data_IF_277152054373
#
_entry.id   IF_277152054373
#
_cell.length_a   1.000
_cell.length_b   1.000
_cell.length_c   1.000
_cell.angle_alpha   90.00
_cell.angle_beta   90.00
_cell.angle_gamma   90.00
#
_symmetry.space_group_name_H-M   'P 1'
#
loop_
_entity.id
_entity.type
_entity.pdbx_description
1 polymer ?
#
# COMPACT_ATOMS: atom_id res chain seq x y z
N UNK A 1 -18.50 -55.42 10.30
CA UNK A 1 -17.63 -54.49 9.67
C UNK A 1 -17.53 -54.01 11.00
N UNK A 2 -16.26 -53.47 11.54
CA UNK A 2 -16.27 -53.20 12.96
C UNK A 2 -16.36 -51.65 13.06
N UNK A 3 -17.23 -51.22 14.15
CA UNK A 3 -17.57 -49.62 14.28
C UNK A 3 -16.09 -48.92 14.49
N UNK A 4 -14.64 -48.87 14.72
CA UNK A 4 -13.74 -48.25 14.52
C UNK A 4 -13.15 -48.15 13.03
N UNK A 5 -13.27 -49.25 11.96
CA UNK A 5 -13.41 -49.43 10.95
C UNK A 5 -14.07 -48.85 10.01
N UNK A 6 -15.58 -48.48 10.18
CA UNK A 6 -16.59 -47.73 9.30
C UNK A 6 -15.89 -45.95 10.05
N UNK A 7 -15.75 -45.78 11.11
CA UNK A 7 -15.04 -44.53 11.58
C UNK A 7 -14.01 -43.95 10.79
N UNK A 8 -12.92 -44.97 10.79
CA UNK A 8 -11.82 -44.38 10.25
C UNK A 8 -11.97 -43.96 8.50
N UNK A 9 -13.18 -45.02 7.94
CA UNK A 9 -13.31 -45.13 6.70
C UNK A 9 -14.07 -43.77 6.21
N UNK A 10 -14.76 -43.08 7.27
CA UNK A 10 -16.03 -41.98 7.02
C UNK A 10 -14.85 -40.71 7.60
N UNK A 11 -14.02 -40.87 8.46
CA UNK A 11 -12.94 -39.55 8.21
C UNK A 11 -11.99 -39.79 7.10
N UNK A 12 -11.60 -40.52 6.77
CA UNK A 12 -11.10 -41.03 5.42
C UNK A 12 -11.23 -40.60 4.25
N UNK A 13 -12.56 -40.43 4.38
CA UNK A 13 -13.55 -40.10 2.68
C UNK A 13 -14.09 -38.51 3.36
N UNK A 14 -14.32 -38.13 4.18
CA UNK A 14 -14.30 -36.78 4.32
C UNK A 14 -13.43 -36.02 4.02
N UNK A 15 -11.99 -36.36 4.88
CA UNK A 15 -10.78 -35.49 4.20
C UNK A 15 -10.68 -35.77 2.98
N UNK A 16 -10.71 -36.61 2.13
CA UNK A 16 -10.36 -36.79 1.22
C UNK A 16 -11.59 -36.39 0.24
N UNK A 17 -12.53 -36.27 0.43
CA UNK A 17 -13.77 -35.34 0.21
C UNK A 17 -13.26 -33.82 0.08
N UNK A 18 -12.93 -33.41 1.31
CA UNK A 18 -12.94 -32.33 1.79
C UNK A 18 -11.35 -31.67 1.02
N UNK A 19 -10.37 -32.43 1.05
CA UNK A 19 -9.40 -32.60 0.22
C UNK A 19 -9.55 -32.29 -1.47
N UNK A 20 -10.29 -32.40 -2.00
CA UNK A 20 -10.91 -32.85 -3.32
C UNK A 20 -12.26 -31.60 -3.69
N UNK A 21 -12.41 -31.14 -2.37
CA UNK A 21 -13.48 -29.37 -2.74
C UNK A 21 -12.11 -28.49 -2.84
N UNK A 22 -11.05 -28.62 -1.91
CA UNK A 22 -10.10 -27.81 -1.82
C UNK A 22 -9.39 -27.62 -3.04
N UNK A 23 -9.18 -28.83 -3.23
CA UNK A 23 -8.31 -28.86 -5.08
C UNK A 23 -8.92 -28.43 -5.85
N UNK A 24 -10.40 -28.43 -6.09
CA UNK A 24 -10.88 -27.63 -6.94
C UNK A 24 -11.50 -26.58 -6.27
N UNK A 25 -11.68 -25.97 -5.38
CA UNK A 25 -11.59 -24.55 -5.01
C UNK A 25 -10.20 -24.03 -5.43
N UNK A 26 -9.26 -24.30 -5.38
CA UNK A 26 -8.04 -23.89 -5.60
C UNK A 26 -7.62 -24.05 -7.20
N UNK A 27 -8.48 -25.03 -7.82
CA UNK A 27 -8.19 -25.49 -9.16
C UNK A 27 -9.98 -24.61 -10.20
N UNK A 28 -10.40 -24.23 -9.46
CA UNK A 28 -11.09 -23.24 -10.31
C UNK A 28 -11.61 -23.68 -11.50
N UNK A 29 -12.31 -23.99 -12.39
CA UNK A 29 -12.47 -24.19 -13.95
C UNK A 29 -11.79 -23.21 -14.85
N UNK A 30 -11.12 -21.66 -14.54
CA UNK A 30 -11.02 -21.02 -15.09
C UNK A 30 -9.47 -20.43 -15.03
N UNK A 31 -8.92 -21.24 -14.44
CA UNK A 31 -7.47 -21.40 -14.44
C UNK A 31 -6.68 -19.75 -13.63
N UNK A 32 -7.51 -19.33 -12.91
CA UNK A 32 -6.79 -17.90 -12.57
C UNK A 32 -6.42 -18.04 -11.27
N UNK A 33 -5.31 -17.80 -10.57
CA UNK A 33 -4.64 -17.93 -9.31
C UNK A 33 -5.34 -17.12 -8.50
N UNK A 34 -5.74 -17.48 -7.24
CA UNK A 34 -6.41 -16.78 -6.32
C UNK A 34 -5.23 -16.55 -5.46
N UNK A 35 -5.23 -14.94 -4.65
CA UNK A 35 -4.73 -13.85 -3.90
C UNK A 35 -5.58 -13.69 -2.47
N UNK A 36 -4.49 -13.40 -1.90
CA UNK A 36 -4.79 -13.11 -0.19
C UNK A 36 -3.71 -11.71 0.07
N UNK A 37 -4.01 -11.55 0.83
CA UNK A 37 -3.84 -9.74 1.50
C UNK A 37 -3.25 -10.68 3.00
N UNK A 38 -2.06 -10.62 3.17
CA UNK A 38 -1.50 -10.92 4.85
C UNK A 38 -0.93 -10.64 5.63
N UNK A 39 -0.75 -9.18 5.33
CA UNK A 39 0.13 -8.10 6.33
C UNK A 39 0.44 -6.51 5.56
N UNK A 40 0.40 -5.62 6.60
CA UNK A 40 0.69 -4.21 5.90
C UNK A 40 2.43 -4.48 5.87
N UNK A 41 2.76 -3.30 5.28
CA UNK A 41 3.86 -2.66 4.96
C UNK A 41 3.89 -1.05 5.80
N UNK A 42 3.00 -0.20 5.49
CA UNK A 42 2.69 0.59 6.38
C UNK A 42 0.89 1.34 6.10
N UNK A 43 0.80 2.24 7.09
CA UNK A 43 -0.25 3.18 6.70
C UNK A 43 0.11 4.18 5.78
N UNK A 44 1.34 5.25 5.62
CA UNK A 44 1.36 6.61 5.38
C UNK A 44 2.48 6.80 4.41
N UNK A 45 2.76 8.09 3.85
CA UNK A 45 3.63 8.19 3.02
C UNK A 45 3.59 8.95 1.91
N UNK A 46 3.01 9.57 1.39
CA UNK A 46 2.66 10.90 0.68
C UNK A 46 2.36 11.81 0.90
N UNK A 47 2.42 13.11 0.22
CA UNK A 47 2.16 14.47 0.46
C UNK A 47 1.10 14.78 -0.28
N UNK A 48 0.93 16.33 -0.95
CA UNK A 48 0.56 16.84 -1.69
C UNK A 48 2.03 17.87 -1.69
N UNK A 49 2.49 18.17 -3.33
CA UNK A 49 3.53 19.55 -3.22
C UNK A 49 2.78 19.83 -4.36
N UNK A 50 2.99 21.22 -4.02
CA UNK A 50 2.80 23.21 -5.04
C UNK A 50 3.97 23.30 -5.65
N UNK A 51 3.92 23.90 -6.96
CA UNK A 51 4.63 24.89 -7.58
C UNK A 51 5.39 26.13 -6.49
N UNK A 52 6.53 26.19 -7.02
CA UNK A 52 7.46 27.20 -6.12
C UNK A 52 6.72 28.49 -6.20
N UNK A 53 5.47 28.59 -7.53
CA UNK A 53 5.03 29.90 -7.17
C UNK A 53 3.84 29.84 -6.31
N UNK A 54 3.21 28.88 -6.13
CA UNK A 54 1.88 28.91 -5.34
C UNK A 54 2.19 29.04 -3.88
N UNK A 55 1.16 29.18 -3.04
CA UNK A 55 1.35 29.42 -1.49
C UNK A 55 0.30 28.45 -0.99
N UNK A 56 0.37 28.22 -0.30
CA UNK A 56 0.02 26.76 0.40
C UNK A 56 -1.45 27.19 1.10
N UNK A 57 -1.39 28.38 2.16
CA UNK A 57 -2.48 28.74 2.55
C UNK A 57 -3.71 29.49 2.15
N UNK A 58 -3.05 29.44 0.44
CA UNK A 58 -4.25 29.80 -0.52
C UNK A 58 -5.27 28.67 -1.11
N UNK A 59 -4.84 27.35 -0.51
CA UNK A 59 -5.66 26.30 -0.57
C UNK A 59 -5.99 25.49 0.75
N UNK A 60 -5.46 25.48 1.90
CA UNK A 60 -5.61 24.68 3.24
C UNK A 60 -5.40 25.69 4.19
N UNK A 61 -6.10 26.67 5.21
CA UNK A 61 -5.66 27.09 6.61
C UNK A 61 -5.93 26.08 7.44
N UNK A 62 -4.80 25.89 7.80
CA UNK A 62 -4.54 24.87 8.85
C UNK A 62 -5.01 25.53 10.62
N UNK A 63 -5.83 24.75 11.06
CA UNK A 63 -6.25 25.83 13.14
C UNK A 63 -6.24 25.35 14.11
N UNK A 64 -6.52 25.48 15.01
CA UNK A 64 -6.59 24.41 16.38
C UNK A 64 -8.35 24.59 16.66
N UNK A 65 -8.77 25.81 16.17
CA UNK A 65 -10.44 26.36 16.49
C UNK A 65 -10.99 25.81 15.37
N UNK A 66 -12.39 25.17 16.15
CA UNK A 66 -13.36 24.76 14.86
C UNK A 66 -14.02 25.57 13.97
N UNK A 67 -13.76 25.24 12.86
CA UNK A 67 -14.21 26.36 11.65
C UNK A 67 -15.44 26.65 11.99
N UNK A 68 -15.78 27.86 10.98
CA UNK A 68 -17.15 28.17 10.96
C UNK A 68 -18.37 27.20 10.00
N UNK A 69 -19.51 27.61 10.77
CA UNK A 69 -20.15 26.84 9.84
C UNK A 69 -20.47 26.87 8.70
N UNK A 70 -20.36 25.22 7.77
CA UNK A 70 -19.95 26.22 6.27
C UNK A 70 -18.76 25.62 5.67
N UNK A 71 -18.35 25.96 6.55
CA UNK A 71 -16.49 25.37 5.95
C UNK A 71 -16.65 24.27 5.56
N UNK A 72 -15.72 23.53 4.71
CA UNK A 72 -15.33 22.56 4.22
C UNK A 72 -13.91 21.97 5.06
N UNK A 73 -13.89 21.17 6.06
CA UNK A 73 -12.52 21.01 6.77
C UNK A 73 -12.22 19.40 6.82
N UNK A 74 -11.07 18.79 7.15
CA UNK A 74 -11.10 17.75 7.64
C UNK A 74 -10.48 18.12 9.05
N UNK A 75 -10.55 16.91 10.35
CA UNK A 75 -10.13 17.19 11.44
C UNK A 75 -9.14 16.26 11.62
N UNK A 76 -7.62 16.31 11.61
CA UNK A 76 -6.69 15.58 12.42
C UNK A 76 -6.82 15.13 13.58
N UNK A 77 -7.36 13.90 14.25
CA UNK A 77 -7.40 13.59 15.56
C UNK A 77 -6.13 13.74 16.06
N UNK A 78 -4.92 13.30 15.74
CA UNK A 78 -3.79 12.97 16.35
C UNK A 78 -2.67 14.52 16.48
N UNK A 79 -2.99 15.49 15.64
CA UNK A 79 -2.56 16.43 15.44
C UNK A 79 -3.73 17.21 16.55
N UNK A 80 -4.83 17.40 17.21
CA UNK A 80 -5.87 17.70 16.78
C UNK A 80 -6.12 19.24 16.19
N UNK A 81 -6.04 19.18 14.42
CA UNK A 81 -5.98 20.29 14.40
C UNK A 81 -7.25 20.30 12.90
N UNK A 82 -7.35 20.94 12.48
CA UNK A 82 -8.48 21.34 11.33
C UNK A 82 -7.56 21.84 9.77
N UNK A 83 -7.82 21.19 9.10
CA UNK A 83 -7.52 21.33 7.63
C UNK A 83 -8.77 22.09 6.42
N UNK A 84 -8.66 23.18 6.39
CA UNK A 84 -9.48 24.19 6.33
C UNK A 84 -9.73 24.61 4.56
N UNK A 85 -10.44 23.57 3.93
CA UNK A 85 -10.10 23.70 1.82
C UNK A 85 -10.65 25.15 1.77
N UNK A 86 -10.27 26.09 0.94
CA UNK A 86 -10.11 27.15 0.33
C UNK A 86 -10.83 27.04 -0.97
N UNK A 87 -11.91 25.96 -1.09
CA UNK A 87 -12.79 25.59 -2.26
C UNK A 87 -12.67 26.59 -3.47
N UNK A 88 -12.40 27.63 -3.07
CA UNK A 88 -12.87 28.33 -4.83
C UNK A 88 -11.24 28.30 -5.32
N UNK A 89 -10.09 28.04 -4.64
CA UNK A 89 -8.67 28.47 -4.79
C UNK A 89 -8.63 27.11 -5.53
N UNK A 90 -9.12 25.62 -5.48
CA UNK A 90 -8.91 25.09 -6.18
C UNK A 90 -9.70 24.15 -7.78
N UNK A 91 -10.48 24.91 -7.17
CA UNK A 91 -11.77 24.86 -8.86
C UNK A 91 -10.66 25.87 -9.63
N UNK A 92 -10.77 24.67 -10.90
CA UNK A 92 -10.17 25.16 -11.90
C UNK A 92 -8.35 25.09 -12.25
N UNK A 93 -7.89 24.14 -10.98
CA UNK A 93 -6.58 24.46 -11.01
C UNK A 93 -6.22 22.71 -11.64
N UNK A 94 -5.09 22.49 -11.69
CA UNK A 94 -4.76 21.35 -12.67
C UNK A 94 -3.47 20.80 -11.54
N UNK A 95 -4.01 19.15 -11.20
CA UNK A 95 -3.05 18.73 -10.04
C UNK A 95 -2.42 17.06 -11.01
N UNK A 96 -1.57 16.80 -10.65
CA UNK A 96 -0.72 15.92 -11.35
C UNK A 96 -0.93 14.29 -9.64
N UNK A 97 -0.96 12.97 -10.63
CA UNK A 97 -1.12 11.85 -9.95
C UNK A 97 -0.30 10.99 -10.34
N UNK A 98 -0.14 9.75 -9.62
CA UNK A 98 1.28 9.07 -10.56
C UNK A 98 0.58 8.15 -11.69
N UNK A 99 -0.94 7.77 -11.37
CA UNK A 99 -1.90 6.57 -12.34
C UNK A 99 -3.54 6.64 -11.59
N UNK A 100 -4.15 6.25 -12.59
CA UNK A 100 -5.50 6.56 -12.54
C UNK A 100 -6.07 5.03 -11.10
N UNK A 101 -4.77 4.16 -11.13
CA UNK A 101 -4.76 3.09 -10.05
C UNK A 101 -4.27 3.33 -8.59
N UNK A 102 -3.96 4.37 -8.04
CA UNK A 102 -2.87 4.48 -7.02
C UNK A 102 -3.97 5.40 -5.99
N UNK A 103 -3.33 5.17 -5.08
CA UNK A 103 -3.92 5.77 -3.71
C UNK A 103 -4.08 7.10 -3.55
N UNK A 104 -3.01 8.03 -4.14
CA UNK A 104 -2.72 8.64 -4.60
C UNK A 104 -4.06 9.97 -5.07
N UNK A 105 -4.11 9.20 -6.43
CA UNK A 105 -5.79 9.42 -7.56
C UNK A 105 -6.77 9.36 -6.70
N UNK A 106 -7.03 8.59 -5.64
CA UNK A 106 -8.07 8.15 -4.75
C UNK A 106 -8.20 9.24 -3.75
N UNK A 107 -7.49 9.52 -3.39
CA UNK A 107 -7.38 10.48 -2.17
C UNK A 107 -8.19 12.10 -2.79
N UNK A 108 -6.98 12.34 -3.96
CA UNK A 108 -7.27 13.76 -4.52
C UNK A 108 -8.76 13.57 -4.68
N UNK A 109 -9.51 13.08 -5.33
CA UNK A 109 -10.93 12.50 -5.84
C UNK A 109 -11.60 12.87 -4.37
N UNK A 110 -11.40 12.03 -3.47
CA UNK A 110 -12.34 12.27 -2.51
C UNK A 110 -12.18 13.26 -2.01
N UNK A 111 -10.66 14.62 -1.69
CA UNK A 111 -11.08 15.54 -1.73
C UNK A 111 -11.59 16.92 -2.87
N UNK A 112 -11.71 16.10 -3.64
CA UNK A 112 -12.68 16.99 -4.83
C UNK A 112 -14.16 16.78 -4.33
N UNK A 113 -14.54 15.42 -4.62
CA UNK A 113 -15.41 15.60 -3.69
C UNK A 113 -16.03 16.04 -2.69
N UNK A 114 -15.55 15.83 -2.10
CA UNK A 114 -15.41 16.69 -0.48
C UNK A 114 -15.82 17.97 -0.32
N UNK A 115 -15.14 18.96 -1.51
CA UNK A 115 -15.03 20.25 -1.63
C UNK A 115 -16.04 20.45 -2.55
N UNK A 116 -16.95 19.51 -3.11
CA UNK A 116 -18.37 19.52 -3.75
C UNK A 116 -17.58 20.17 -5.31
N UNK A 117 -16.46 19.41 -5.70
CA UNK A 117 -15.95 20.14 -7.16
C UNK A 117 -16.01 18.74 -7.82
N UNK A 118 -16.42 18.82 -9.27
CA UNK A 118 -15.86 17.90 -10.53
C UNK A 118 -14.31 17.22 -10.09
N UNK A 119 -13.95 15.87 -10.51
CA UNK A 119 -12.89 15.66 -11.21
C UNK A 119 -12.77 14.91 -12.53
N UNK A 120 -11.88 15.72 -13.06
CA UNK A 120 -11.67 15.16 -14.45
C UNK A 120 -10.52 14.99 -15.02
N UNK A 121 -10.18 14.51 -16.03
CA UNK A 121 -8.69 14.42 -16.54
C UNK A 121 -8.79 15.63 -17.72
N UNK A 122 -7.43 16.28 -17.19
CA UNK A 122 -6.86 17.28 -18.01
C UNK A 122 -6.77 16.91 -19.28
N UNK A 123 -6.82 17.60 -20.27
CA UNK A 123 -6.29 17.39 -21.60
C UNK A 123 -5.55 19.05 -22.37
N UNK A 124 -4.40 18.64 -22.81
CA UNK A 124 -3.63 19.73 -22.99
C UNK A 124 -4.77 20.61 -24.02
N UNK A 125 -4.42 22.16 -24.05
CA UNK A 125 -5.51 23.38 -24.25
C UNK A 125 -6.72 23.37 -24.15
N UNK A 126 -7.34 22.32 -22.72
CA UNK A 126 -8.64 22.60 -22.98
C UNK A 126 -8.92 23.67 -22.02
N UNK A 127 -9.83 24.41 -21.82
CA UNK A 127 -10.93 25.35 -21.04
C UNK A 127 -10.80 24.64 -19.05
N UNK A 128 -10.27 25.16 -18.04
CA UNK A 128 -10.72 25.02 -17.12
C UNK A 128 -11.85 25.37 -16.44
N UNK A 129 -12.66 25.10 -15.32
CA UNK A 129 -13.85 25.85 -14.60
C UNK A 129 -13.48 25.61 -13.59
N UNK A 130 -14.29 26.13 -13.01
CA UNK A 130 -13.67 26.52 -11.52
C UNK A 130 -14.95 26.02 -11.20
N UNK A 131 -15.71 25.00 -11.28
CA UNK A 131 -16.57 24.17 -10.63
C UNK A 131 -15.88 22.22 -10.51
N UNK A 132 -14.67 22.30 -10.90
CA UNK A 132 -13.53 21.75 -11.41
C UNK A 132 -12.17 21.32 -11.10
N UNK A 133 -12.15 19.92 -10.25
CA UNK A 133 -10.42 20.00 -9.94
C UNK A 133 -10.06 18.87 -11.13
N UNK A 134 -9.02 19.52 -12.08
CA UNK A 134 -8.12 18.74 -12.85
C UNK A 134 -7.47 17.78 -12.41
N UNK A 135 -7.09 16.26 -13.22
CA UNK A 135 -5.99 15.85 -12.92
C UNK A 135 -5.43 15.27 -14.42
N UNK A 136 -3.91 15.68 -14.12
CA UNK A 136 -2.92 14.49 -14.66
C UNK A 136 -2.39 13.51 -14.46
N UNK A 137 -2.86 12.12 -15.02
CA UNK A 137 -2.63 11.14 -14.17
C UNK A 137 -1.00 10.50 -14.85
N UNK A 138 -0.54 9.53 -14.53
CA UNK A 138 0.75 8.56 -14.93
C UNK A 138 2.25 9.62 -15.02
N UNK A 139 1.85 10.38 -13.64
CA UNK A 139 3.56 10.99 -13.52
C UNK A 139 4.23 10.67 -12.69
N UNK A 140 4.71 9.47 -12.28
CA UNK A 140 5.11 8.28 -11.30
C UNK A 140 6.52 8.79 -10.39
N UNK A 141 6.78 10.21 -10.91
CA UNK A 141 7.88 10.79 -10.00
C UNK A 141 8.66 12.15 -10.03
N UNK A 142 9.22 12.66 -9.38
CA UNK A 142 9.18 14.16 -9.05
C UNK A 142 10.03 14.89 -10.43
N UNK A 143 10.76 14.04 -11.45
CA UNK A 143 11.54 14.63 -12.35
C UNK A 143 10.22 14.59 -13.68
N UNK A 144 9.73 13.23 -13.67
CA UNK A 144 8.53 13.61 -14.92
C UNK A 144 7.32 14.69 -14.33
N UNK A 145 7.09 14.95 -12.94
CA UNK A 145 6.04 16.23 -12.96
C UNK A 145 6.58 17.36 -13.23
N UNK A 146 8.28 17.20 -13.15
CA UNK A 146 8.76 19.46 -13.32
C UNK A 146 8.62 18.72 -15.31
N UNK A 147 8.88 18.19 -15.93
CA UNK A 147 9.36 17.88 -17.22
C UNK A 147 7.43 18.33 -17.78
N UNK A 148 6.29 17.58 -16.93
CA UNK A 148 5.20 17.59 -17.99
C UNK A 148 4.70 19.37 -17.08
N UNK A 149 5.30 20.01 -16.15
CA UNK A 149 4.75 21.30 -15.80
C UNK A 149 5.32 22.10 -16.75
N UNK A 150 6.63 21.88 -17.90
CA UNK A 150 6.65 22.71 -19.35
C UNK A 150 5.62 22.56 -20.05
N UNK A 151 4.69 21.78 -20.30
CA UNK A 151 3.49 21.42 -21.36
C UNK A 151 2.17 21.87 -20.56
N UNK A 152 1.63 21.49 -19.13
CA UNK A 152 0.39 22.28 -18.59
C UNK A 152 0.31 22.79 -17.48
N UNK A 153 -0.59 23.13 -17.24
CA UNK A 153 -0.68 24.43 -15.88
C UNK A 153 -0.83 23.54 -14.21
N UNK A 154 -0.15 22.67 -14.55
CA UNK A 154 0.36 22.19 -13.00
C UNK A 154 0.87 22.74 -11.74
N UNK A 155 -0.49 22.81 -11.18
CA UNK A 155 0.03 23.48 -9.82
C UNK A 155 0.17 22.97 -8.65
N UNK A 156 0.01 22.03 -8.75
CA UNK A 156 0.33 20.74 -7.48
C UNK A 156 0.48 19.32 -8.22
N UNK A 157 1.10 18.62 -7.04
CA UNK A 157 1.21 16.88 -7.59
C UNK A 157 0.84 16.25 -6.35
N UNK A 158 0.24 15.00 -6.12
CA UNK A 158 0.23 14.40 -5.36
C UNK A 158 1.13 12.86 -5.05
N UNK A 159 1.72 12.76 -4.36
CA UNK A 159 2.73 11.74 -4.88
C UNK A 159 3.33 10.80 -3.49
N UNK A 160 3.87 9.80 -3.75
CA UNK A 160 4.32 8.81 -2.54
C UNK A 160 5.98 9.67 -2.32
N UNK A 161 5.93 8.58 -1.40
CA UNK A 161 7.39 9.38 -0.28
C UNK A 161 8.56 8.11 -1.50
N UNK A 162 9.99 8.81 -1.80
CA UNK A 162 10.24 9.89 -1.29
C UNK A 162 10.31 10.83 -2.16
N UNK A 163 9.49 10.63 -3.20
CA UNK A 163 9.07 11.90 -4.25
C UNK A 163 8.31 13.03 -3.70
N UNK A 164 8.05 13.25 -2.82
CA UNK A 164 7.32 14.27 -2.06
C UNK A 164 8.85 14.58 -1.15
N UNK A 165 9.57 13.94 -0.62
CA UNK A 165 10.12 15.03 0.37
C UNK A 165 11.62 15.44 -0.64
N UNK A 166 11.64 14.70 -2.07
CA UNK A 166 12.45 15.38 -3.27
C UNK A 166 12.16 16.21 -3.25
N UNK A 167 10.73 16.76 -3.67
CA UNK A 167 10.62 18.37 -4.17
C UNK A 167 11.01 19.00 -2.98
N UNK A 168 10.84 18.99 -1.73
CA UNK A 168 11.28 19.97 -0.85
C UNK A 168 12.36 19.70 -1.13
N UNK A 169 13.40 19.59 -1.23
CA UNK A 169 14.98 19.56 -1.36
C UNK A 169 15.03 20.14 -2.91
N UNK A 170 13.93 20.21 -3.72
CA UNK A 170 13.72 21.60 -4.78
C UNK A 170 12.90 22.75 -4.99
N UNK A 171 12.67 23.35 -3.73
CA UNK A 171 12.16 24.77 -2.94
C UNK A 171 10.51 24.05 -3.63
N UNK A 172 9.88 23.06 -3.97
CA UNK A 172 8.24 23.08 -3.98
C UNK A 172 7.60 23.62 -2.75
N UNK A 173 6.31 23.81 -2.68
CA UNK A 173 6.17 24.02 -1.11
C UNK A 173 5.25 23.19 -1.12
N UNK A 174 5.35 22.44 -0.03
CA UNK A 174 4.53 21.43 0.95
C UNK A 174 2.94 22.03 1.11
N UNK A 175 1.78 21.57 0.74
CA UNK A 175 0.69 21.72 0.95
C UNK A 175 0.04 20.85 2.44
N UNK A 176 0.41 19.88 1.96
CA UNK A 176 0.03 18.71 3.64
C UNK A 176 0.45 17.31 2.97
N UNK A 177 0.79 16.46 4.27
CA UNK A 177 0.95 15.20 3.77
C UNK A 177 -0.74 14.11 4.28
N UNK A 178 -0.61 13.69 3.42
CA UNK A 178 -1.57 12.35 3.09
C UNK A 178 -1.92 12.00 4.67
N UNK A 179 -1.34 11.69 5.63
CA UNK A 179 -1.56 11.51 7.21
C UNK A 179 -2.54 12.34 7.84
N UNK A 180 -1.73 13.80 7.14
CA UNK A 180 -2.86 15.10 7.72
C UNK A 180 -4.13 15.20 7.59
N UNK A 181 -4.07 14.60 6.30
CA UNK A 181 -5.89 14.87 5.54
C UNK A 181 -6.83 13.66 5.54
N UNK A 182 -6.03 12.15 5.85
CA UNK A 182 -6.40 10.92 5.85
C UNK A 182 -5.63 9.71 6.97
N UNK A 183 -5.61 10.34 7.91
CA UNK A 183 -5.17 9.85 9.54
C UNK A 183 -5.37 8.17 9.15
N UNK A 184 -4.52 7.26 8.86
CA UNK A 184 -3.71 6.12 9.29
C UNK A 184 -4.61 4.86 7.82
N UNK A 185 -4.74 6.20 6.71
CA UNK A 185 -5.41 5.16 5.21
C UNK A 185 -4.15 3.70 5.19
N UNK A 186 -4.45 3.06 4.47
CA UNK A 186 -3.74 1.78 3.71
C UNK A 186 -3.13 2.05 2.49
N UNK A 187 -1.76 2.46 2.89
CA UNK A 187 -1.01 2.28 1.45
C UNK A 187 -0.04 0.97 1.05
N UNK A 188 0.66 0.66 1.71
CA UNK A 188 0.92 -0.65 1.12
C UNK A 188 0.84 -2.00 1.88
N UNK A 189 0.88 -3.08 1.13
CA UNK A 189 0.41 -4.35 1.72
C UNK A 189 1.29 -5.83 1.34
N UNK A 190 1.12 -6.36 2.28
CA UNK A 190 2.08 -7.77 1.63
C UNK A 190 0.84 -8.96 0.93
N UNK A 191 0.88 -9.41 -0.61
CA UNK A 191 0.02 -10.07 -1.24
C UNK A 191 0.58 -11.39 -1.19
N UNK A 192 -0.03 -12.63 -1.43
CA UNK A 192 0.56 -13.84 -1.14
C UNK A 192 -0.28 -14.65 -2.24
N UNK A 193 0.12 -15.58 -2.89
CA UNK A 193 -0.50 -16.42 -4.05
C UNK A 193 -1.44 -17.39 -2.84
N UNK A 194 -2.30 -17.84 -3.30
CA UNK A 194 -3.28 -18.88 -1.81
C UNK A 194 -2.63 -20.11 -2.73
N UNK A 195 -1.96 -20.46 -3.59
CA UNK A 195 -1.40 -21.98 -3.74
C UNK A 195 -0.09 -21.44 -3.03
N UNK A 196 0.69 -20.62 -2.83
CA UNK A 196 1.89 -20.59 -2.17
C UNK A 196 1.64 -20.86 -0.79
N UNK A 197 0.21 -20.18 0.09
CA UNK A 197 -0.43 -20.17 0.91
C UNK A 197 -0.50 -21.67 1.33
N UNK A 198 -1.13 -22.19 0.62
CA UNK A 198 -1.63 -23.71 0.82
C UNK A 198 -0.50 -24.96 1.25
N UNK A 199 0.38 -24.47 0.24
CA UNK A 199 2.12 -25.56 0.43
C UNK A 199 2.80 -25.04 1.29
N UNK A 200 3.13 -24.07 1.74
CA UNK A 200 4.47 -23.38 2.12
C UNK A 200 4.27 -22.24 3.57
N UNK A 201 2.72 -22.85 4.04
CA UNK A 201 2.22 -21.53 5.22
C UNK A 201 3.41 -21.69 6.50
N UNK A 202 4.06 -22.27 6.95
CA UNK A 202 4.70 -22.49 7.69
C UNK A 202 6.16 -21.35 7.53
N UNK A 203 6.21 -21.52 6.02
CA UNK A 203 7.61 -20.89 5.48
C UNK A 203 7.19 -19.14 5.00
N UNK A 204 5.65 -19.24 4.97
CA UNK A 204 5.40 -17.63 5.06
C UNK A 204 5.52 -16.99 6.38
N UNK A 205 5.05 -18.07 7.18
CA UNK A 205 4.93 -17.49 8.78
C UNK A 205 5.96 -16.85 9.54
N UNK A 206 7.36 -18.22 9.40
CA UNK A 206 8.65 -17.27 9.08
C UNK A 206 9.10 -16.14 8.78
N UNK A 207 8.64 -15.70 7.24
CA UNK A 207 8.91 -14.77 7.07
C UNK A 207 8.32 -13.62 7.54
N UNK A 208 7.19 -13.76 7.80
CA UNK A 208 6.20 -12.30 8.20
C UNK A 208 6.73 -11.88 10.25
N UNK A 209 7.30 -13.20 10.50
CA UNK A 209 8.14 -13.14 11.70
C UNK A 209 8.92 -12.24 11.85
N UNK A 210 10.37 -12.61 10.49
CA UNK A 210 11.40 -12.39 10.58
C UNK A 210 10.81 -10.89 10.13
N UNK A 211 10.17 -10.59 9.01
CA UNK A 211 10.16 -9.33 8.43
C UNK A 211 9.09 -8.05 9.35
N UNK A 212 8.12 -8.35 10.70
CA UNK A 212 7.85 -7.77 11.75
C UNK A 212 9.09 -7.28 12.96
N UNK A 213 9.96 -8.52 13.42
CA UNK A 213 11.07 -7.53 13.57
C UNK A 213 11.76 -6.80 12.99
N UNK A 214 11.84 -6.71 11.62
CA UNK A 214 12.72 -5.36 11.00
C UNK A 214 11.68 -3.99 10.77
N UNK A 215 10.70 -4.44 10.94
CA UNK A 215 9.69 -3.50 10.87
C UNK A 215 10.03 -3.21 12.65
N UNK A 216 9.92 -3.77 13.69
CA UNK A 216 9.96 -2.96 14.77
C UNK A 216 11.73 -2.48 15.01
N UNK A 217 12.47 -2.95 14.70
CA UNK A 217 14.03 -2.28 14.44
C UNK A 217 14.12 -1.17 13.88
N UNK A 218 13.37 -0.59 12.18
CA UNK A 218 13.54 0.30 11.78
C UNK A 218 12.64 1.50 12.52
N UNK A 219 11.56 0.83 13.63
CA UNK A 219 10.98 2.30 14.12
C UNK A 219 11.39 2.59 15.04
N UNK A 220 12.23 1.52 15.97
CA UNK A 220 13.34 1.85 17.03
C UNK A 220 14.51 2.45 16.63
N UNK A 221 14.84 2.06 15.54
CA UNK A 221 15.93 3.58 15.30
C UNK A 221 15.57 4.48 14.66
N UNK A 222 14.18 4.93 14.22
CA UNK A 222 13.78 6.22 14.15
C UNK A 222 13.49 7.34 15.57
N UNK A 223 13.31 6.14 15.84
CA UNK A 223 13.13 6.73 17.88
C UNK A 223 14.83 7.00 18.32
N UNK A 224 15.81 6.56 18.00
CA UNK A 224 17.53 6.74 18.30
C UNK A 224 18.26 6.79 17.16
N UNK A 225 18.25 7.90 16.64
CA UNK A 225 19.34 8.20 15.63
C UNK A 225 20.70 8.44 16.05
N UNK A 226 21.23 7.82 16.95
CA UNK A 226 22.75 7.49 17.45
C UNK A 226 23.12 5.90 17.78
N UNK A 227 21.88 5.33 17.59
CA UNK A 227 21.92 3.59 17.19
C UNK A 227 22.41 2.96 16.17
N UNK A 228 23.24 1.89 16.04
CA UNK A 228 23.67 0.79 15.17
C UNK A 228 22.71 0.56 13.81
N UNK A 229 21.49 0.45 14.74
CA UNK A 229 20.62 0.16 13.33
C UNK A 229 19.68 1.44 12.79
N UNK A 230 20.08 2.66 13.35
CA UNK A 230 19.74 3.59 12.44
C UNK A 230 20.77 4.09 11.49
N UNK A 231 22.36 3.77 11.73
CA UNK A 231 23.24 4.00 10.89
C UNK A 231 23.47 2.89 10.19
N UNK A 232 22.53 2.07 9.96
CA UNK A 232 22.05 0.88 9.02
C UNK A 232 21.40 1.22 8.38
N UNK A 233 20.12 1.40 8.77
CA UNK A 233 18.85 2.09 7.91
C UNK A 233 19.40 2.85 6.70
N UNK A 234 19.96 4.08 7.54
CA UNK A 234 19.96 5.16 6.69
C UNK A 234 21.36 4.41 5.36
N UNK A 235 22.50 4.01 5.89
CA UNK A 235 23.23 3.16 4.79
C UNK A 235 22.31 2.47 3.49
N UNK A 236 21.52 1.82 4.35
CA UNK A 236 20.58 0.58 3.05
C UNK A 236 19.77 1.78 2.43
N UNK A 237 19.07 2.66 3.09
CA UNK A 237 17.96 3.70 2.56
C UNK A 237 18.78 4.29 1.05
N UNK A 238 19.71 4.92 1.37
CA UNK A 238 20.61 5.32 0.29
C UNK A 238 20.91 4.26 -0.78
N UNK A 239 21.16 3.09 -0.69
CA UNK A 239 21.58 2.25 -1.67
C UNK A 239 20.31 2.10 -2.07
N UNK A 240 18.87 1.40 -1.32
CA UNK A 240 17.90 1.21 -2.12
C UNK A 240 17.15 1.66 -2.70
N UNK A 241 16.71 3.28 -2.44
CA UNK A 241 15.93 4.00 -2.25
C UNK A 241 16.24 4.68 -3.64
N UNK A 242 15.41 4.96 -4.85
CA UNK A 242 15.71 5.51 -6.17
C UNK A 242 15.38 6.76 -5.92
N UNK A 243 16.50 7.48 -6.20
CA UNK A 243 16.89 9.08 -6.23
C UNK A 243 17.10 9.94 -7.01
N UNK A 244 16.71 11.04 -7.81
CA UNK A 244 17.24 11.72 -9.11
C UNK A 244 18.32 12.29 -8.86
N UNK A 245 18.93 12.25 -9.88
CA UNK A 245 20.36 12.16 -10.24
C UNK A 245 20.95 13.74 -10.26
N UNK A 246 19.77 14.65 -10.48
CA UNK A 246 20.00 16.25 -9.93
C UNK A 246 20.28 16.80 -8.45
N UNK A 247 20.06 15.73 -7.85
CA UNK A 247 19.90 16.54 -6.54
C UNK A 247 21.59 15.94 -6.07
N UNK A 248 22.38 16.80 -5.17
CA UNK A 248 23.45 16.52 -4.27
C UNK A 248 23.31 15.35 -3.36
N UNK A 249 24.41 14.72 -3.17
CA UNK A 249 24.28 13.34 -2.23
C UNK A 249 23.81 14.20 -0.58
N UNK A 250 23.91 15.24 -0.75
CA UNK A 250 23.05 15.97 0.65
C UNK A 250 21.66 15.80 0.77
N UNK A 251 21.18 16.69 -0.62
CA UNK A 251 19.88 16.70 -0.75
C UNK A 251 19.37 15.25 -0.73
N UNK A 252 20.18 14.25 -1.28
CA UNK A 252 19.15 12.69 -1.57
C UNK A 252 19.09 12.60 -0.12
N UNK A 253 20.46 12.43 1.08
CA UNK A 253 20.09 12.08 2.21
C UNK A 253 19.18 12.34 2.87
N UNK A 254 18.93 14.02 3.11
CA UNK A 254 17.91 15.09 3.84
C UNK A 254 16.76 14.46 2.74
N UNK A 255 16.36 13.90 2.36
CA UNK A 255 15.14 13.58 1.38
C UNK A 255 14.94 11.90 1.69
N UNK A 256 15.94 11.07 1.65
CA UNK A 256 15.92 10.11 2.78
C UNK A 256 15.28 10.10 3.68
N UNK A 257 15.98 11.04 4.84
CA UNK A 257 15.52 11.18 6.34
C UNK A 257 14.29 11.41 6.50
N UNK A 258 13.58 12.60 5.93
CA UNK A 258 12.28 13.45 5.64
C UNK A 258 11.42 12.57 5.24
N UNK A 259 11.45 11.71 4.42
CA UNK A 259 11.05 10.46 3.82
C UNK A 259 10.51 9.10 4.94
N UNK A 260 11.56 8.64 5.16
CA UNK A 260 11.58 7.71 6.67
C UNK A 260 11.00 8.32 7.53
N UNK A 261 10.82 9.46 8.08
CA UNK A 261 9.83 10.11 8.98
C UNK A 261 8.24 10.29 8.73
N UNK A 262 8.58 10.76 7.39
CA UNK A 262 6.89 10.42 6.81
C UNK A 262 5.77 9.30 6.88
N UNK A 263 6.67 8.13 6.88
CA UNK A 263 5.98 6.58 6.41
C UNK A 263 6.12 6.16 8.00
N UNK A 264 4.79 5.85 8.33
CA UNK A 264 4.15 4.98 9.46
C UNK A 264 4.59 3.62 8.58
N UNK A 265 5.91 3.21 9.34
CA UNK A 265 5.80 1.82 9.05
C UNK A 265 5.24 0.64 10.12
N UNK A 266 4.59 -0.14 9.18
CA UNK A 266 3.85 -1.16 9.81
C UNK A 266 4.01 -2.80 9.26
N UNK A 267 3.37 -3.88 9.87
CA UNK A 267 2.98 -5.30 9.51
C UNK A 267 1.69 -5.83 9.68
N UNK A 268 1.49 -4.94 11.22
CA UNK A 268 -0.33 -5.18 11.42
C UNK A 268 -0.73 -4.12 11.95
N UNK A 269 -1.97 -4.11 12.26
CA UNK A 269 -3.24 -3.49 12.95
C UNK A 269 -2.38 -3.03 14.59
N UNK A 270 -1.96 -4.21 15.24
CA UNK A 270 -1.45 -3.99 16.58
C UNK A 270 -0.54 -5.31 16.80
N UNK A 271 0.17 -5.42 17.39
CA UNK A 271 1.19 -6.54 18.14
C UNK A 271 0.66 -7.48 18.34
N UNK A 272 -0.41 -8.02 18.19
CA UNK A 272 -1.20 -9.50 18.10
C UNK A 272 -1.96 -9.97 16.83
N UNK A 273 -1.66 -8.85 15.96
CA UNK A 273 -1.10 -9.41 14.63
C UNK A 273 -2.35 -9.21 13.94
N UNK A 274 -3.73 -8.79 14.78
CA UNK A 274 -4.63 -8.53 14.10
C UNK A 274 -4.67 -7.71 12.59
N UNK A 275 -5.44 -7.71 11.75
CA UNK A 275 -5.79 -6.75 10.20
C UNK A 275 -7.06 -6.37 10.24
N UNK A 276 -8.08 -6.55 11.20
CA UNK A 276 -9.55 -5.81 11.44
C UNK A 276 -9.07 -4.66 10.53
N UNK A 277 -9.02 -3.64 11.48
CA UNK A 277 -8.62 -1.94 10.49
C UNK A 277 -8.41 -2.07 8.86
N UNK A 278 -7.42 -3.39 8.46
CA UNK A 278 -6.94 -3.44 7.12
C UNK A 278 -8.39 -4.06 6.58
N UNK A 279 -8.89 -4.71 6.98
CA UNK A 279 -10.05 -5.32 6.81
C UNK A 279 -11.08 -4.66 5.62
N UNK A 280 -11.30 -3.43 7.24
CA UNK A 280 -12.08 -1.51 6.84
C UNK A 280 -11.70 -1.11 5.75
N UNK A 281 -10.32 -1.07 5.76
CA UNK A 281 -9.60 -0.14 4.49
C UNK A 281 -10.04 -0.34 3.17
N UNK A 282 -9.73 -1.96 3.25
CA UNK A 282 -9.92 -3.10 1.84
C UNK A 282 -11.23 -2.66 1.34
N UNK A 283 -12.15 -2.56 2.34
CA UNK A 283 -13.47 -2.72 1.93
C UNK A 283 -14.09 -1.06 1.06
N UNK A 284 -13.40 -0.40 2.23
CA UNK A 284 -13.90 1.15 1.54
C UNK A 284 -13.23 1.60 0.47
N UNK A 285 -12.08 0.93 0.17
CA UNK A 285 -11.42 1.11 -0.84
C UNK A 285 -12.03 0.55 -1.82
N UNK A 286 -12.34 -0.61 -2.10
CA UNK A 286 -12.81 -1.27 -3.33
C UNK A 286 -14.16 -0.71 -3.77
N UNK A 287 -15.24 -0.30 -2.20
CA UNK A 287 -16.24 0.43 -3.30
C UNK A 287 -16.01 1.63 -3.67
N UNK A 288 -14.66 2.58 -2.96
CA UNK A 288 -14.58 4.15 -4.10
C UNK A 288 -13.79 3.76 -5.25
N UNK A 289 -13.32 2.77 -5.41
CA UNK A 289 -12.47 2.25 -7.05
C UNK A 289 -13.70 1.60 -7.78
N UNK A 290 -14.76 0.83 -7.25
CA UNK A 290 -15.84 0.69 -7.93
C UNK A 290 -16.48 1.71 -8.46
N UNK A 291 -16.76 3.11 -7.77
CA UNK A 291 -17.89 3.81 -7.80
C UNK A 291 -17.07 5.07 -8.30
N UNK A 292 -15.40 5.03 -8.50
CA UNK A 292 -14.75 5.34 -9.70
C UNK A 292 -14.58 5.09 -11.25
N UNK A 293 -15.34 4.00 -11.39
CA UNK A 293 -15.42 3.04 -12.48
C UNK A 293 -13.60 2.50 -12.54
N UNK A 294 -12.75 2.35 -11.79
CA UNK A 294 -11.80 1.44 -12.09
C UNK A 294 -11.20 0.51 -11.55
N UNK A 295 -12.85 -0.88 -11.12
CA UNK A 295 -13.36 -2.01 -10.77
C UNK A 295 -14.61 -2.13 -11.87
N UNK A 296 -14.71 -3.02 -12.86
CA UNK A 296 -15.41 -3.26 -13.35
C UNK A 296 -16.77 -4.23 -12.98
N UNK A 297 -16.42 -5.07 -12.07
CA UNK A 297 -17.20 -6.15 -10.91
C UNK A 297 -17.50 -5.28 -9.33
N UNK A 298 -18.51 -5.46 -9.16
CA UNK A 298 -18.51 -4.76 -7.51
C UNK A 298 -18.68 -6.12 -6.94
N UNK A 299 -18.58 -6.09 -5.55
CA UNK A 299 -18.68 -6.85 -4.64
C UNK A 299 -19.72 -8.33 -4.86
N UNK A 300 -20.73 -7.56 -4.99
CA UNK A 300 -22.04 -8.26 -4.85
C UNK A 300 -21.36 -9.06 -6.71
N UNK A 301 -21.16 -8.74 -7.62
CA UNK A 301 -20.47 -9.56 -8.87
C UNK A 301 -20.10 -10.49 -8.99
N UNK A 302 -19.24 -10.50 -7.51
CA UNK A 302 -18.54 -11.04 -7.87
C UNK A 302 -18.55 -12.44 -6.77
N UNK A 303 -19.86 -12.63 -6.45
CA UNK A 303 -20.48 -13.34 -5.30
C UNK A 303 -20.90 -12.96 -4.28
N UNK A 304 -20.30 -11.85 -3.07
CA UNK A 304 -20.13 -11.44 -2.03
C UNK A 304 -21.65 -10.58 -1.49
N UNK A 305 -22.04 -10.86 -0.63
CA UNK A 305 -23.03 -9.71 0.41
C UNK A 305 -22.82 -8.73 0.37
N UNK A 306 -21.31 -8.42 0.64
CA UNK A 306 -20.92 -6.90 1.15
C UNK A 306 -19.68 -6.69 0.56
N UNK A 307 -19.40 -5.11 0.29
CA UNK A 307 -17.65 -5.47 0.48
C UNK A 307 -16.66 -5.66 1.59
N UNK A 308 -17.30 -5.33 2.90
CA UNK A 308 -17.18 -6.14 3.90
C UNK A 308 -16.94 -7.48 3.82
N UNK A 309 -17.58 -8.45 3.15
CA UNK A 309 -17.57 -9.56 3.21
C UNK A 309 -16.91 -10.00 2.22
N UNK A 310 -16.61 -9.52 0.97
CA UNK A 310 -15.52 -9.61 -0.10
C UNK A 310 -14.00 -8.81 0.81
N UNK A 311 -14.05 -8.23 1.67
CA UNK A 311 -12.83 -7.60 2.14
C UNK A 311 -11.98 -9.08 3.43
N UNK A 312 -12.82 -9.44 4.03
CA UNK A 312 -12.75 -10.48 4.89
C UNK A 312 -12.29 -11.65 4.77
N UNK A 313 -13.13 -11.67 3.07
CA UNK A 313 -12.30 -12.80 2.16
C UNK A 313 -11.08 -12.92 1.25
N UNK A 314 -10.91 -11.24 1.36
CA UNK A 314 -9.10 -11.17 0.61
C UNK A 314 -8.29 -11.01 1.78
N UNK A 315 -8.81 -10.65 3.09
CA UNK A 315 -7.58 -10.43 3.82
C UNK A 315 -7.72 -11.48 4.36
N UNK A 316 -6.55 -12.04 4.80
CA UNK A 316 -6.06 -13.54 5.97
C UNK A 316 -5.21 -13.34 6.87
N UNK A 317 -5.63 -12.65 7.95
CA UNK A 317 -5.03 -12.29 9.30
C UNK A 317 -4.34 -13.48 10.08
N UNK A 318 -4.58 -14.56 9.69
CA UNK A 318 -4.24 -15.92 10.87
C UNK A 318 -3.17 -15.60 10.06
N UNK A 319 -2.26 -15.74 9.43
CA UNK A 319 -0.70 -16.11 8.84
C UNK A 319 0.76 -15.09 9.70
N UNK A 320 -0.40 -13.61 9.56
CA UNK A 320 0.58 -12.91 10.48
C UNK A 320 0.23 -12.71 12.06
N UNK A 321 -1.05 -13.37 12.53
CA UNK A 321 -1.27 -13.90 13.97
C UNK A 321 -0.45 -15.03 14.24
N UNK A 322 -0.29 -15.71 14.06
CA UNK A 322 0.47 -17.02 13.69
C UNK A 322 2.25 -16.74 13.81
N UNK A 323 2.37 -16.17 12.90
CA UNK A 323 3.52 -15.51 12.92
C UNK A 323 4.25 -14.92 14.22
N UNK A 324 3.40 -13.60 14.47
CA UNK A 324 4.15 -13.27 15.88
C UNK A 324 3.12 -13.97 17.54
N UNK A 325 3.29 -15.22 17.20
CA UNK A 325 2.75 -16.08 18.20
C UNK A 325 3.75 -16.67 18.36
N UNK A 326 4.72 -17.07 17.48
CA UNK A 326 6.14 -17.74 17.89
C UNK A 326 5.58 -19.46 17.67
N UNK A 327 4.11 -19.69 17.32
CA UNK A 327 3.94 -20.80 17.45
C UNK A 327 4.21 -21.39 16.38
N UNK A 328 5.35 -20.95 14.81
CA UNK A 328 5.36 -21.79 14.05
C UNK A 328 6.59 -22.63 14.10
N UNK A 329 6.96 -23.51 13.26
CA UNK A 329 7.81 -23.99 13.57
C UNK A 329 9.63 -23.39 12.77
N UNK A 330 10.39 -23.35 13.53
CA UNK A 330 11.83 -23.01 12.81
C UNK A 330 12.20 -24.03 11.27
N UNK A 331 12.84 -23.27 10.69
CA UNK A 331 12.70 -23.67 9.49
C UNK A 331 14.33 -24.66 9.83
N UNK A 332 14.15 -25.97 9.84
CA UNK A 332 15.82 -26.87 9.88
C UNK A 332 15.83 -27.12 8.51
N UNK A 333 15.76 -26.19 7.35
CA UNK A 333 17.07 -26.39 6.14
C UNK A 333 15.96 -25.24 5.25
N UNK A 334 17.06 -24.92 4.53
CA UNK A 334 17.37 -23.43 3.75
C UNK A 334 15.87 -23.54 2.80
N UNK A 335 15.02 -22.13 3.13
CA UNK A 335 14.01 -22.24 2.01
C UNK A 335 14.27 -21.05 1.00
N UNK A 336 13.58 -21.12 -0.18
CA UNK A 336 13.62 -19.56 -0.85
C UNK A 336 12.06 -19.36 -1.24
N UNK A 337 12.49 -17.82 -1.15
CA UNK A 337 11.28 -17.50 -0.86
C UNK A 337 11.16 -16.36 -1.81
N UNK A 338 10.48 -16.41 -3.57
CA UNK A 338 10.22 -15.23 -4.61
C UNK A 338 9.40 -14.11 -3.82
N UNK A 339 9.96 -12.64 -3.96
CA UNK A 339 9.24 -11.58 -3.59
C UNK A 339 9.22 -10.64 -4.92
N UNK A 340 8.01 -10.05 -4.53
CA UNK A 340 7.96 -9.08 -5.85
C UNK A 340 7.79 -8.07 -5.15
N UNK A 341 8.57 -6.45 -5.59
CA UNK A 341 8.78 -5.47 -4.74
C UNK A 341 8.92 -4.28 -5.76
N UNK A 342 8.42 -3.13 -5.12
CA UNK A 342 8.35 -1.97 -6.18
C UNK A 342 10.02 -1.51 -6.16
N UNK A 343 10.54 -0.99 -7.37
CA UNK A 343 11.98 -1.08 -7.26
C UNK A 343 12.22 0.22 -6.29
N UNK A 344 13.16 0.94 -5.54
CA UNK A 344 13.60 1.67 -4.84
C UNK A 344 12.45 2.17 -4.01
N UNK A 345 11.51 2.02 -3.49
CA UNK A 345 10.77 2.46 -2.83
C UNK A 345 10.83 2.18 -1.68
N UNK A 346 10.34 3.63 -0.89
CA UNK A 346 11.26 3.76 0.65
C UNK A 346 10.03 3.26 1.18
N UNK A 347 9.00 2.79 1.28
CA UNK A 347 7.88 2.13 1.57
C UNK A 347 8.09 0.91 2.37
N UNK A 348 8.94 0.08 1.72
CA UNK A 348 9.08 -0.83 1.44
C UNK A 348 10.64 -1.89 2.36
N UNK A 349 11.54 -0.37 3.11
CA UNK A 349 12.84 -0.23 3.22
C UNK A 349 12.84 -1.62 4.32
N UNK A 350 11.66 -1.58 4.99
CA UNK A 350 11.65 -3.14 6.16
C UNK A 350 12.21 -4.26 5.42
N UNK A 351 11.50 -4.51 3.91
CA UNK A 351 12.25 -6.01 3.24
C UNK A 351 13.43 -5.78 3.21
N UNK A 352 14.15 -4.90 2.45
CA UNK A 352 15.36 -4.42 2.61
C UNK A 352 16.53 -3.97 3.88
N UNK A 353 15.82 -3.71 4.86
CA UNK A 353 16.41 -3.74 5.98
C UNK A 353 16.81 -5.64 6.54
N UNK A 354 15.92 -5.91 6.62
CA UNK A 354 15.89 -7.40 6.78
C UNK A 354 16.82 -8.06 5.88
N UNK A 355 17.06 -8.23 4.73
CA UNK A 355 17.65 -8.89 3.53
C UNK A 355 19.40 -8.17 3.98
N UNK A 356 19.21 -7.04 4.10
CA UNK A 356 20.59 -6.31 3.79
C UNK A 356 21.35 -6.77 5.08
N UNK A 357 20.81 -7.08 6.53
CA UNK A 357 21.10 -7.13 7.97
C UNK A 357 21.19 -8.97 8.09
N UNK A 358 21.07 -9.83 6.82
CA UNK A 358 21.05 -11.04 6.92
C UNK A 358 20.10 -11.76 8.32
N UNK A 359 18.76 -11.19 8.51
CA UNK A 359 17.63 -11.69 9.12
C UNK A 359 16.92 -12.59 8.73
N UNK A 360 16.82 -12.71 7.23
CA UNK A 360 15.97 -13.79 6.24
C UNK A 360 16.98 -14.60 6.57
N UNK A 361 18.76 -15.04 6.11
CA UNK A 361 19.32 -16.10 6.25
C UNK A 361 19.49 -16.69 7.79
N UNK A 362 19.52 -15.93 8.81
CA UNK A 362 19.82 -16.14 9.85
C UNK A 362 17.84 -17.08 10.62
N UNK A 363 17.22 -17.02 9.85
CA UNK A 363 15.89 -17.80 9.94
C UNK A 363 16.02 -19.10 9.07
N UNK A 364 17.28 -19.16 7.93
CA UNK A 364 17.24 -20.13 7.10
C UNK A 364 16.42 -19.94 5.55
N UNK A 365 15.92 -18.48 5.57
CA UNK A 365 15.13 -18.21 4.72
C UNK A 365 16.24 -17.55 3.35
N UNK A 366 16.03 -17.90 2.27
CA UNK A 366 16.36 -17.10 0.79
C UNK A 366 15.56 -16.35 0.51
N UNK A 367 15.52 -14.92 0.31
CA UNK A 367 14.93 -13.35 -0.37
C UNK A 367 15.37 -13.78 -1.73
N UNK A 368 14.55 -14.29 -2.91
CA UNK A 368 15.17 -13.44 -4.33
C UNK A 368 13.70 -12.17 -4.34
N UNK A 369 14.45 -11.35 -4.40
CA UNK A 369 13.74 -10.01 -4.83
C UNK A 369 13.46 -9.51 -6.21
N UNK A 370 12.25 -9.63 -6.81
CA UNK A 370 12.15 -9.61 -8.16
C UNK A 370 11.77 -7.88 -8.21
N UNK A 371 12.53 -6.86 -8.60
CA UNK A 371 11.92 -5.09 -8.49
C UNK A 371 10.79 -5.01 -9.80
N UNK A 372 10.25 -4.10 -9.59
CA UNK A 372 9.21 -4.03 -10.31
C UNK A 372 9.42 -2.51 -10.48
N UNK A 373 8.55 -2.07 -11.76
CA UNK A 373 8.25 -0.25 -12.04
C UNK A 373 7.70 0.28 -11.37
N UNK A 374 5.87 -0.43 -10.80
CA UNK A 374 5.23 -0.23 -9.95
C UNK A 374 4.02 -1.30 -9.48
N UNK A 375 3.44 -0.93 -8.83
CA UNK A 375 2.27 -2.13 -8.10
C UNK A 375 1.73 -3.10 -9.32
N UNK A 376 1.36 -2.23 -10.43
CA UNK A 376 0.36 -3.60 -11.26
C UNK A 376 1.40 -4.60 -11.75
N UNK A 377 2.67 -4.22 -11.94
CA UNK A 377 3.52 -5.05 -12.33
C UNK A 377 4.16 -5.95 -11.34
N UNK A 378 4.32 -5.68 -10.28
CA UNK A 378 4.65 -6.65 -8.96
C UNK A 378 2.90 -7.54 -8.66
N UNK A 379 1.96 -7.10 -8.78
CA UNK A 379 0.52 -8.11 -8.70
C UNK A 379 0.82 -9.00 -9.57
N UNK A 380 1.49 -8.66 -11.08
CA UNK A 380 1.32 -9.30 -12.59
C UNK A 380 2.87 -10.76 -12.46
N UNK A 381 3.72 -10.39 -11.66
CA UNK A 381 4.31 -11.86 -10.93
C UNK A 381 3.62 -12.54 -9.74
N UNK A 382 3.00 -11.81 -8.99
CA UNK A 382 2.33 -12.66 -7.94
C UNK A 382 1.25 -13.38 -8.80
N UNK A 383 0.47 -12.63 -9.66
CA UNK A 383 -0.37 -13.57 -10.47
C UNK A 383 -0.37 -14.68 -11.36
N UNK A 384 0.70 -14.69 -12.12
CA UNK A 384 1.31 -15.56 -12.92
C UNK A 384 1.96 -16.65 -12.35
N UNK A 385 2.62 -16.58 -10.94
CA UNK A 385 3.09 -17.75 -10.03
C UNK A 385 4.74 -17.45 -10.01
N UNK A 386 5.11 -15.95 -10.68
CA UNK A 386 6.46 -16.40 -10.80
C UNK A 386 6.91 -15.23 -9.51
N UNK A 387 6.09 -15.02 -8.47
CA UNK A 387 6.66 -14.71 -7.33
C UNK A 387 5.12 -15.62 -5.84
N UNK A 388 6.00 -16.04 -4.98
CA UNK A 388 5.30 -16.51 -4.01
C UNK A 388 4.49 -15.33 -3.10
N UNK A 389 5.31 -14.23 -2.83
CA UNK A 389 4.27 -12.79 -2.26
C UNK A 389 4.73 -11.03 -2.82
N UNK A 390 4.41 -10.30 -2.60
CA UNK A 390 4.66 -9.78 -2.92
C UNK A 390 4.45 -8.03 -2.31
N UNK A 391 5.16 -7.20 -2.52
CA UNK A 391 4.86 -5.70 -1.83
C UNK A 391 4.25 -4.64 -2.68
N UNK A 392 2.85 -4.23 -2.75
CA UNK A 392 2.61 -3.30 -3.72
C UNK A 392 1.61 -2.75 -2.62
N UNK A 393 0.70 -1.21 -3.29
CA UNK A 393 0.01 -0.78 -2.91
C UNK A 393 -1.60 -1.06 -2.73
N UNK A 394 -2.00 -0.87 -1.85
CA UNK A 394 -3.71 -1.73 -1.69
C UNK A 394 -4.39 -1.58 -2.70
N UNK A 395 -4.64 -0.66 -3.67
CA UNK A 395 -5.15 0.37 -4.78
C UNK A 395 -4.45 -1.10 -5.94
N UNK A 396 -3.15 -1.20 -6.60
CA UNK A 396 -2.99 -2.01 -7.43
C UNK A 396 -3.67 -3.83 -7.00
N UNK A 397 -3.50 -3.90 -5.60
CA UNK A 397 -4.21 -5.39 -5.46
C UNK A 397 -5.17 -5.47 -4.95
N UNK A 398 -6.32 -4.19 -4.90
CA UNK A 398 -7.56 -4.84 -4.72
C UNK A 398 -8.00 -4.58 -6.36
N UNK A 399 -7.68 -3.36 -7.39
CA UNK A 399 -8.30 -3.29 -8.47
C UNK A 399 -8.22 -4.48 -9.49
N UNK A 400 -6.96 -5.06 -9.39
CA UNK A 400 -6.69 -6.18 -10.04
C UNK A 400 -6.91 -7.90 -9.59
N UNK A 401 -7.40 -7.79 -8.71
CA UNK A 401 -7.51 -8.97 -7.80
C UNK A 401 -9.28 -9.26 -7.74
N UNK A 402 -9.73 -8.26 -7.96
CA UNK A 402 -11.48 -7.97 -8.42
C UNK A 402 -11.71 -8.46 -9.99
N UNK A 403 -10.47 -7.28 -10.71
CA UNK A 403 -10.57 -7.26 -12.35
C UNK A 403 -10.28 -8.72 -12.87
N UNK A 404 -9.33 -9.56 -12.24
CA UNK A 404 -9.73 -10.97 -12.46
C UNK A 404 -10.16 -11.61 -11.74
N UNK A 405 -11.12 -11.38 -11.06
CA UNK A 405 -12.04 -12.45 -10.22
C UNK A 405 -10.93 -13.46 -9.11
N UNK A 406 -9.80 -12.59 -8.64
CA UNK A 406 -8.56 -13.55 -7.97
C UNK A 406 -8.51 -13.28 -6.57
N UNK A 407 -9.78 -12.85 -6.07
CA UNK A 407 -9.88 -12.50 -4.33
C UNK A 407 -10.14 -14.80 -3.81
N UNK A 408 -9.55 -14.40 -3.10
CA UNK A 408 -9.23 -15.86 -2.45
C UNK A 408 -10.75 -16.34 -1.91
N UNK A 409 -11.71 -17.30 -1.09
CA UNK A 409 -11.94 -17.23 -0.26
C UNK A 409 -11.03 -18.12 0.59
N UNK A 410 -11.39 -17.59 2.11
CA UNK A 410 -10.62 -18.11 2.97
C UNK A 410 -11.15 -19.62 2.94
N UNK A 411 -9.95 -20.63 3.42
CA UNK A 411 -10.88 -22.04 3.15
C UNK A 411 -11.53 -22.04 4.47
N UNK A 412 -12.58 -22.53 4.70
CA UNK A 412 -13.45 -22.61 6.06
C UNK A 412 -12.95 -23.70 6.80
#
# INVERSE_FOLDING_TARGET
MDKKIIAIVIVAIIAIAGIAVVVMSMNNSDGQAKMSVVGRVNSEGSGIILAQDQVAEDYITVQSTVPGFGATYIYNTEEELYYVFNVETWGGKVFATPGLATIQHVQLMQLATMMGLKFVSYTDGMTTQSDTLYHVAGVPSFAEFQNKQASAPLVGYIIWEAQFSVGLQADYVPLALTNDLFEGHTCCIIGASNKYLFNEANTLEVFLNVYSKAVDRINAALLDPESDDYAELIRIAKNRVSMPDSLTDEQKENAIISALYNVTYLYADNAAGSLSSLEGDIADLAESLYNAGQIENSAKDLGFSSYDAMAKAFVDERYMKEALTDMFEPLTSKKTINVAAISGDIHQIALWFAKDTSMFEDANLNINVYPQGNGPSVWGLLSNGEADIAFLGAPPMTIKSMNAQAIGVPNA
#
